data_IF_069240697379
#
_entry.id   IF_069240697379
#
_cell.length_a   1.000
_cell.length_b   1.000
_cell.length_c   1.000
_cell.angle_alpha   90.00
_cell.angle_beta   90.00
_cell.angle_gamma   90.00
#
_symmetry.space_group_name_H-M   'P 1'
#
loop_
_entity.id
_entity.type
_entity.pdbx_description
1 polymer ?
#
# COMPACT_ATOMS: atom_id res chain seq x y z
N UNK A 1 -58.03 -19.35 -21.64
CA UNK A 1 -57.04 -18.66 -22.48
C UNK A 1 -55.68 -17.94 -22.18
N UNK A 2 -56.05 -16.67 -22.22
CA UNK A 2 -55.14 -15.47 -21.81
C UNK A 2 -54.06 -15.48 -20.76
N UNK A 3 -54.69 -16.64 -19.86
CA UNK A 3 -53.24 -16.68 -18.89
C UNK A 3 -52.73 -17.90 -18.99
N UNK A 4 -52.66 -18.63 -20.04
CA UNK A 4 -51.44 -19.88 -20.57
C UNK A 4 -50.57 -19.21 -21.33
N UNK A 5 -51.15 -18.12 -22.25
CA UNK A 5 -50.11 -16.98 -22.81
C UNK A 5 -48.74 -16.10 -22.31
N UNK A 6 -49.15 -15.83 -20.90
CA UNK A 6 -48.47 -15.33 -20.33
C UNK A 6 -47.46 -16.03 -19.77
N UNK A 7 -47.68 -17.67 -19.03
CA UNK A 7 -47.03 -18.38 -19.01
C UNK A 7 -45.96 -18.80 -20.08
N UNK A 8 -46.33 -18.98 -21.08
CA UNK A 8 -45.52 -19.16 -22.60
C UNK A 8 -44.39 -18.56 -22.79
N UNK A 9 -44.90 -16.76 -22.47
CA UNK A 9 -43.71 -15.90 -23.09
C UNK A 9 -42.41 -15.95 -21.97
N UNK A 10 -43.18 -16.25 -20.73
CA UNK A 10 -41.91 -16.13 -19.88
C UNK A 10 -40.41 -17.21 -19.78
N UNK A 11 -41.03 -18.04 -20.93
CA UNK A 11 -40.01 -19.51 -21.05
C UNK A 11 -39.16 -19.23 -21.96
N UNK A 12 -39.97 -18.22 -23.32
CA UNK A 12 -38.64 -18.02 -24.22
C UNK A 12 -37.41 -16.88 -23.66
N UNK A 13 -37.87 -16.09 -23.03
CA UNK A 13 -37.21 -14.97 -22.60
C UNK A 13 -35.51 -16.14 -22.01
N UNK A 14 -35.81 -17.00 -20.72
CA UNK A 14 -34.89 -17.79 -20.44
C UNK A 14 -34.12 -18.63 -21.70
N UNK A 15 -34.78 -19.04 -22.47
CA UNK A 15 -33.98 -19.91 -23.54
C UNK A 15 -33.01 -19.24 -24.23
N UNK A 16 -33.12 -17.96 -24.72
CA UNK A 16 -32.01 -17.01 -25.46
C UNK A 16 -30.87 -16.71 -24.35
N UNK A 17 -31.05 -16.59 -23.05
CA UNK A 17 -29.82 -16.70 -22.30
C UNK A 17 -29.33 -17.64 -21.90
N UNK A 18 -29.81 -18.86 -21.96
CA UNK A 18 -28.84 -20.34 -22.19
C UNK A 18 -28.14 -20.64 -23.38
N UNK A 19 -28.76 -20.40 -24.59
CA UNK A 19 -28.31 -20.39 -25.85
C UNK A 19 -26.86 -19.31 -25.61
N UNK A 20 -26.84 -17.75 -25.29
CA UNK A 20 -26.03 -17.49 -25.63
C UNK A 20 -24.49 -18.12 -24.70
N UNK A 21 -25.24 -18.30 -23.39
CA UNK A 21 -23.76 -18.39 -22.35
C UNK A 21 -23.25 -20.03 -22.75
N UNK A 22 -24.08 -20.85 -23.72
CA UNK A 22 -23.91 -22.15 -24.17
C UNK A 22 -22.65 -22.02 -24.95
N UNK A 23 -23.34 -21.55 -26.04
CA UNK A 23 -22.33 -20.68 -27.22
C UNK A 23 -21.05 -19.77 -26.68
N UNK A 24 -20.89 -19.31 -25.98
CA UNK A 24 -19.73 -18.65 -25.19
C UNK A 24 -19.38 -19.56 -24.73
N UNK A 25 -19.67 -20.67 -23.94
CA UNK A 25 -18.83 -21.59 -23.10
C UNK A 25 -18.45 -22.86 -24.56
N UNK A 26 -19.08 -22.82 -25.39
CA UNK A 26 -17.74 -23.60 -26.32
C UNK A 26 -17.08 -22.97 -27.13
N UNK A 27 -17.53 -21.62 -27.76
CA UNK A 27 -16.71 -20.64 -28.39
C UNK A 27 -15.32 -20.03 -27.81
N UNK A 28 -15.67 -19.43 -26.32
CA UNK A 28 -14.97 -18.82 -25.84
C UNK A 28 -14.71 -17.54 -26.56
N UNK A 29 -15.07 -16.89 -27.68
CA UNK A 29 -15.43 -15.65 -27.91
C UNK A 29 -16.84 -14.71 -27.51
N UNK A 30 -15.98 -13.26 -27.47
CA UNK A 30 -17.05 -12.35 -27.47
C UNK A 30 -18.35 -12.22 -27.87
N UNK A 31 -19.16 -12.48 -27.80
CA UNK A 31 -20.39 -12.40 -29.07
C UNK A 31 -21.10 -11.24 -28.58
N UNK A 32 -21.88 -10.70 -29.34
CA UNK A 32 -22.48 -9.58 -29.40
C UNK A 32 -23.31 -9.21 -28.12
N UNK A 33 -24.08 -10.18 -27.70
CA UNK A 33 -24.70 -10.42 -26.35
C UNK A 33 -24.06 -10.95 -25.13
N UNK A 34 -22.65 -11.16 -25.20
CA UNK A 34 -21.74 -11.80 -23.74
C UNK A 34 -20.79 -10.55 -23.91
N UNK A 35 -19.93 -10.11 -23.24
CA UNK A 35 -18.88 -9.07 -22.81
C UNK A 35 -17.97 -9.79 -21.96
N UNK A 36 -16.65 -10.38 -22.10
CA UNK A 36 -16.06 -11.11 -21.00
C UNK A 36 -15.13 -9.96 -20.33
N UNK A 37 -14.88 -10.03 -19.30
CA UNK A 37 -13.58 -8.72 -18.78
C UNK A 37 -12.76 -9.34 -17.89
N UNK A 38 -11.65 -9.19 -17.44
CA UNK A 38 -10.55 -9.43 -16.40
C UNK A 38 -11.45 -9.35 -14.84
N UNK A 39 -11.00 -10.18 -13.94
CA UNK A 39 -11.23 -9.87 -12.83
C UNK A 39 -10.13 -10.94 -11.57
N UNK A 40 -10.18 -10.35 -10.33
CA UNK A 40 -9.12 -10.70 -9.61
C UNK A 40 -10.02 -11.91 -8.75
N UNK A 41 -9.91 -12.66 -8.03
CA UNK A 41 -10.36 -13.69 -7.40
C UNK A 41 -9.25 -13.51 -5.91
N UNK A 42 -9.75 -12.83 -4.91
CA UNK A 42 -9.24 -12.62 -3.54
C UNK A 42 -9.61 -13.36 -2.84
N UNK A 43 -8.79 -13.98 -2.16
CA UNK A 43 -9.47 -15.15 -0.38
C UNK A 43 -8.61 -14.36 0.50
N UNK A 44 -9.27 -13.63 1.30
CA UNK A 44 -9.08 -13.01 2.69
C UNK A 44 -9.08 -14.16 3.76
N UNK A 45 -7.98 -14.03 4.38
CA UNK A 45 -7.93 -15.38 5.29
C UNK A 45 -7.51 -14.78 6.97
N UNK A 46 -8.27 -14.91 7.87
CA UNK A 46 -8.14 -15.02 9.17
C UNK A 46 -7.87 -16.01 9.73
N UNK A 47 -6.94 -15.89 11.09
CA UNK A 47 -5.97 -17.42 11.40
C UNK A 47 -5.61 -18.24 10.27
N UNK A 48 -5.00 -18.01 9.16
CA UNK A 48 -5.24 -19.16 7.81
C UNK A 48 -6.25 -19.98 7.92
N UNK A 49 -7.49 -19.61 8.14
CA UNK A 49 -8.80 -19.94 7.83
C UNK A 49 -9.42 -18.84 6.61
N UNK A 50 -10.23 -19.96 5.62
CA UNK A 50 -10.47 -18.83 4.35
C UNK A 50 -11.75 -17.87 5.05
N UNK A 51 -11.96 -16.78 4.92
CA UNK A 51 -12.86 -16.11 5.81
C UNK A 51 -13.90 -15.18 5.19
N UNK A 52 -13.19 -14.26 4.15
CA UNK A 52 -14.17 -13.86 2.72
C UNK A 52 -13.39 -13.78 1.37
N UNK A 53 -14.15 -13.78 0.66
CA UNK A 53 -14.13 -14.56 -1.13
C UNK A 53 -14.46 -12.96 -1.74
N UNK A 54 -13.59 -12.75 -2.45
CA UNK A 54 -14.10 -11.18 -2.98
C UNK A 54 -13.89 -11.32 -4.49
N UNK A 55 -14.46 -10.95 -5.32
CA UNK A 55 -13.93 -10.60 -6.92
C UNK A 55 -13.79 -8.91 -7.07
N UNK A 56 -12.85 -8.74 -7.94
CA UNK A 56 -12.33 -7.76 -7.85
C UNK A 56 -12.25 -7.32 -9.00
N UNK A 57 -13.22 -5.98 -9.86
CA UNK A 57 -12.92 -5.56 -11.47
C UNK A 57 -11.96 -4.40 -11.86
N UNK A 58 -12.12 -3.97 -12.76
CA UNK A 58 -11.29 -2.21 -12.67
C UNK A 58 -12.00 -1.43 -12.04
N UNK A 59 -13.71 -1.73 -11.73
CA UNK A 59 -14.51 -0.59 -11.37
C UNK A 59 -15.41 -0.82 -10.16
N UNK A 60 -15.63 -2.47 -9.83
CA UNK A 60 -16.31 -2.48 -8.68
C UNK A 60 -15.45 -3.84 -8.13
N UNK A 61 -15.82 -4.31 -6.94
CA UNK A 61 -15.60 -4.91 -5.89
C UNK A 61 -16.79 -5.46 -5.17
N UNK A 62 -16.74 -6.75 -4.88
CA UNK A 62 -18.05 -7.71 -4.59
C UNK A 62 -17.85 -9.01 -3.67
N UNK A 63 -18.75 -8.82 -2.44
CA UNK A 63 -18.58 -10.22 -1.96
C UNK A 63 -18.75 -11.50 -2.65
N UNK A 64 -18.37 -12.57 -3.21
CA UNK A 64 -18.94 -13.88 -2.82
C UNK A 64 -19.45 -14.55 -1.96
N UNK A 65 -18.30 -14.84 -1.10
CA UNK A 65 -18.99 -15.32 -0.19
C UNK A 65 -18.03 -14.99 0.93
N UNK A 66 -18.78 -15.11 2.33
CA UNK A 66 -18.69 -14.88 3.90
C UNK A 66 -18.74 -16.24 4.24
N UNK A 67 -17.38 -16.75 5.09
CA UNK A 67 -17.10 -17.88 5.60
C UNK A 67 -17.11 -17.98 6.96
N UNK A 68 -17.23 -19.52 7.76
CA UNK A 68 -17.81 -19.12 9.27
C UNK A 68 -16.84 -18.93 9.99
N UNK A 69 -15.74 -18.70 9.23
CA UNK A 69 -14.20 -18.08 10.24
C UNK A 69 -14.51 -16.39 10.68
N UNK A 70 -15.88 -15.86 9.82
CA UNK A 70 -16.19 -14.91 9.55
C UNK A 70 -17.56 -14.06 9.47
N UNK A 71 -18.83 -15.24 10.09
CA UNK A 71 -19.91 -15.24 9.83
C UNK A 71 -20.59 -14.15 10.49
N UNK A 72 -19.95 -13.25 11.56
CA UNK A 72 -20.45 -12.00 11.51
C UNK A 72 -20.35 -11.00 10.84
N UNK A 73 -19.79 -10.68 9.91
CA UNK A 73 -19.27 -9.55 8.91
C UNK A 73 -20.70 -9.65 8.38
N UNK A 74 -20.80 -8.31 8.09
CA UNK A 74 -21.99 -7.92 7.42
C UNK A 74 -21.51 -7.61 5.88
N UNK A 75 -22.06 -8.28 5.06
CA UNK A 75 -22.16 -8.24 3.38
C UNK A 75 -22.36 -7.17 3.30
N UNK A 76 -22.84 -6.34 3.40
CA UNK A 76 -23.19 -4.82 2.69
C UNK A 76 -22.33 -4.04 3.39
N UNK A 77 -21.93 -3.94 4.48
CA UNK A 77 -21.29 -3.08 4.96
C UNK A 77 -19.21 -3.09 4.56
N UNK A 78 -19.21 -4.78 4.36
CA UNK A 78 -17.66 -5.06 3.53
C UNK A 78 -18.41 -4.28 1.95
N UNK A 79 -19.47 -5.27 1.41
CA UNK A 79 -19.05 -4.43 0.32
C UNK A 79 -19.20 -2.79 -0.51
N UNK A 80 -19.86 -2.15 0.85
CA UNK A 80 -19.41 -0.73 0.88
C UNK A 80 -18.48 -0.24 0.86
N UNK A 81 -17.71 -0.70 2.10
CA UNK A 81 -15.75 -0.33 2.19
C UNK A 81 -15.14 -0.78 1.04
N UNK A 82 -15.51 -1.99 0.40
CA UNK A 82 -14.84 -2.20 -1.08
C UNK A 82 -15.29 -1.62 -2.06
N UNK A 83 -15.99 -0.87 -2.46
CA UNK A 83 -16.59 -0.28 -3.28
C UNK A 83 -16.13 1.42 -3.38
N UNK A 84 -16.11 1.89 -1.65
CA UNK A 84 -15.52 3.15 -1.19
C UNK A 84 -14.21 3.57 -1.21
N UNK A 85 -13.56 2.74 -0.12
CA UNK A 85 -12.40 2.90 -0.28
C UNK A 85 -11.51 1.85 -0.74
N UNK A 86 -11.75 0.36 -0.41
CA UNK A 86 -10.43 -0.14 -0.86
C UNK A 86 -10.47 -0.13 -1.90
N UNK A 87 -11.28 -0.30 -3.35
CA UNK A 87 -10.82 0.19 -4.93
C UNK A 87 -10.11 1.41 -5.08
N UNK A 88 -10.56 2.58 -4.00
CA UNK A 88 -9.94 4.01 -4.43
C UNK A 88 -8.29 3.36 -4.51
N UNK A 89 -7.95 2.98 -3.06
CA UNK A 89 -6.27 2.47 -2.51
C UNK A 89 -5.73 1.38 -3.51
N UNK A 90 -6.77 0.47 -4.31
CA UNK A 90 -5.97 -0.86 -5.15
C UNK A 90 -5.71 -0.49 -5.96
N UNK A 91 -6.41 0.64 -7.01
CA UNK A 91 -6.18 1.10 -8.12
C UNK A 91 -5.67 2.17 -7.94
N UNK A 92 -5.07 2.79 -6.75
CA UNK A 92 -3.95 4.15 -7.11
C UNK A 92 -2.61 3.53 -7.63
N UNK A 93 -2.28 4.63 -8.07
CA UNK A 93 -0.49 4.87 -8.73
C UNK A 93 0.06 5.17 -7.61
N UNK A 94 0.71 4.29 -7.05
CA UNK A 94 1.67 3.92 -6.20
C UNK A 94 3.50 4.49 -6.53
N UNK A 95 3.47 4.63 -7.67
CA UNK A 95 4.47 5.19 -8.78
C UNK A 95 5.51 6.06 -8.05
N UNK A 96 4.80 7.63 -7.80
CA UNK A 96 5.21 8.25 -6.54
C UNK A 96 5.96 7.93 -5.60
N UNK A 97 4.96 7.27 -4.58
CA UNK A 97 5.10 6.52 -3.08
C UNK A 97 6.31 5.69 -3.28
N UNK A 98 6.63 5.06 -3.93
CA UNK A 98 7.58 3.97 -3.84
C UNK A 98 9.11 4.62 -4.67
N UNK A 99 8.90 5.61 -5.30
CA UNK A 99 10.14 6.71 -5.41
C UNK A 99 10.34 7.45 -4.36
N UNK A 100 9.72 8.20 -3.57
CA UNK A 100 9.66 8.88 -2.62
C UNK A 100 10.47 7.35 -1.23
N UNK A 101 10.10 6.55 -0.93
CA UNK A 101 10.46 5.62 -0.30
C UNK A 101 11.89 4.91 -0.81
N UNK A 102 11.99 4.27 -2.16
CA UNK A 102 13.09 4.06 -3.05
C UNK A 102 14.81 5.20 -2.28
N UNK A 103 13.99 6.65 -2.92
CA UNK A 103 14.82 7.69 -2.33
C UNK A 103 15.02 8.05 -0.82
N UNK A 104 14.54 7.44 0.23
CA UNK A 104 14.66 7.86 1.73
C UNK A 104 15.78 6.62 2.05
N UNK A 105 15.57 5.20 1.56
CA UNK A 105 16.35 4.02 1.23
C UNK A 105 17.88 4.16 1.41
N UNK A 106 18.02 4.90 0.19
CA UNK A 106 19.33 5.45 -0.96
C UNK A 106 19.46 6.52 0.48
N UNK A 107 19.16 7.79 1.09
CA UNK A 107 19.81 8.43 2.09
C UNK A 107 20.35 7.83 3.04
N UNK A 108 18.75 6.62 3.50
CA UNK A 108 19.51 5.90 4.62
C UNK A 108 21.32 5.01 4.23
N UNK A 109 21.24 4.46 3.25
CA UNK A 109 22.50 3.39 2.85
C UNK A 109 23.93 4.51 2.78
N UNK A 110 23.36 5.95 2.10
CA UNK A 110 24.54 6.87 2.56
C UNK A 110 24.91 7.16 3.33
N UNK A 111 24.23 7.73 4.36
CA UNK A 111 24.52 7.91 6.33
C UNK A 111 25.22 6.59 6.59
N UNK A 112 25.25 5.67 6.44
CA UNK A 112 25.66 4.03 6.74
C UNK A 112 27.06 4.27 6.14
N UNK A 113 27.01 4.84 4.64
CA UNK A 113 28.31 4.49 4.29
C UNK A 113 29.08 5.59 4.70
N UNK A 114 28.52 6.83 4.77
CA UNK A 114 29.47 8.20 5.11
C UNK A 114 29.96 7.43 6.33
N UNK A 115 29.38 6.98 6.91
CA UNK A 115 30.14 6.66 9.01
C UNK A 115 30.60 5.34 8.59
N UNK A 116 30.80 4.67 7.94
CA UNK A 116 31.74 3.22 7.99
C UNK A 116 32.81 4.09 7.33
N UNK A 117 32.68 4.55 6.54
CA UNK A 117 34.39 5.07 5.83
C UNK A 117 35.04 5.87 6.96
N UNK A 118 33.88 7.12 7.48
CA UNK A 118 34.38 7.96 7.84
C UNK A 118 34.70 7.95 9.53
N UNK A 119 34.15 7.14 10.37
CA UNK A 119 33.81 7.02 11.76
C UNK A 119 33.17 7.84 12.57
N UNK A 120 32.37 9.41 11.74
CA UNK A 120 32.32 10.19 12.25
C UNK A 120 30.93 10.79 11.62
N UNK A 121 29.97 11.48 12.37
CA UNK A 121 29.31 12.42 11.20
C UNK A 121 29.67 13.67 10.57
N UNK A 122 29.04 13.78 9.77
CA UNK A 122 29.33 14.95 8.83
C UNK A 122 29.01 16.35 9.51
N UNK A 123 29.80 17.33 9.49
CA UNK A 123 29.40 18.96 9.55
C UNK A 123 28.44 19.48 8.16
N UNK A 124 28.58 18.70 7.11
CA UNK A 124 27.36 19.34 6.08
C UNK A 124 26.90 17.84 6.04
N UNK A 125 25.46 17.15 5.72
CA UNK A 125 25.07 16.80 4.92
C UNK A 125 25.48 16.15 3.71
N UNK A 126 26.01 17.78 2.59
CA UNK A 126 26.33 17.05 1.29
C UNK A 126 27.33 16.19 1.16
N UNK A 127 28.00 15.87 2.06
CA UNK A 127 29.05 15.14 2.37
C UNK A 127 28.57 14.19 2.48
N UNK A 128 27.30 13.25 3.21
CA UNK A 128 26.85 12.26 3.26
C UNK A 128 25.74 11.82 2.72
N UNK A 129 25.08 12.94 1.97
CA UNK A 129 24.12 12.20 0.63
C UNK A 129 23.65 13.77 -0.14
N UNK A 130 23.85 13.52 -1.79
CA UNK A 130 23.84 14.42 -2.52
C UNK A 130 22.29 14.81 -3.12
N UNK A 131 21.60 14.04 -2.14
CA UNK A 131 19.95 14.04 -2.14
C UNK A 131 19.68 15.64 -1.85
N UNK A 132 18.74 16.79 -2.76
CA UNK A 132 18.19 17.79 -2.83
C UNK A 132 16.97 17.57 -1.97
N UNK A 133 16.48 16.84 -1.43
CA UNK A 133 15.67 16.55 -0.37
C UNK A 133 15.73 16.88 0.87
N UNK A 134 16.84 16.81 1.40
CA UNK A 134 17.38 16.84 2.66
C UNK A 134 17.49 18.59 2.99
N UNK A 135 16.77 18.69 4.26
CA UNK A 135 17.57 19.65 5.70
C UNK A 135 17.87 19.55 6.72
N UNK A 136 18.84 20.17 6.64
CA UNK A 136 19.49 19.79 8.37
C UNK A 136 18.78 20.98 9.08
N UNK A 137 18.15 20.18 10.79
CA UNK A 137 17.95 21.09 11.38
C UNK A 137 19.09 21.04 12.36
N UNK A 138 19.89 19.87 12.60
CA UNK A 138 21.09 19.86 13.50
C UNK A 138 21.81 19.27 13.05
N UNK A 139 23.22 19.34 13.19
CA UNK A 139 24.24 18.16 12.55
C UNK A 139 25.27 18.54 13.24
N UNK A 140 26.15 17.70 14.16
CA UNK A 140 27.39 17.80 14.64
C UNK A 140 28.21 16.74 13.88
N UNK A 141 29.58 16.84 13.96
CA UNK A 141 30.35 15.54 13.39
C UNK A 141 30.66 14.96 15.19
N UNK A 142 30.67 15.13 16.02
CA UNK A 142 30.50 14.22 17.37
C UNK A 142 29.01 13.31 17.61
N UNK A 143 28.21 14.05 17.56
CA UNK A 143 26.94 14.05 18.36
C UNK A 143 26.01 13.83 17.27
N UNK A 144 26.15 13.68 16.19
CA UNK A 144 25.13 13.55 15.09
C UNK A 144 23.57 15.01 14.87
N UNK A 145 22.56 14.32 15.01
CA UNK A 145 21.38 15.49 14.74
C UNK A 145 20.28 14.60 13.82
N UNK A 146 19.23 15.91 13.48
CA UNK A 146 18.37 15.84 13.08
C UNK A 146 18.12 16.51 11.42
N UNK A 147 18.04 15.38 10.83
CA UNK A 147 17.85 15.85 8.88
C UNK A 147 16.40 15.56 8.74
N UNK A 148 15.57 16.82 8.11
CA UNK A 148 14.61 16.20 7.33
C UNK A 148 14.37 15.75 6.19
N UNK A 149 13.56 15.21 5.72
CA UNK A 149 13.62 14.62 4.14
C UNK A 149 12.09 15.56 3.80
N UNK A 150 12.37 15.94 2.81
CA UNK A 150 11.45 17.00 1.70
C UNK A 150 10.32 16.41 0.95
N UNK A 151 8.95 16.19 0.55
CA UNK A 151 8.29 16.26 -0.29
C UNK A 151 7.31 17.18 -0.52
N UNK A 152 7.10 17.64 -1.70
CA UNK A 152 6.31 18.73 -2.06
C UNK A 152 7.02 20.20 -1.07
N UNK A 153 8.62 20.27 -0.69
CA UNK A 153 9.17 21.51 -0.18
C UNK A 153 8.72 21.33 1.01
N UNK A 154 7.48 20.49 1.84
CA UNK A 154 7.44 19.79 3.20
C UNK A 154 8.01 18.98 3.92
N UNK A 155 8.30 18.93 4.91
CA UNK A 155 9.55 17.80 5.58
C UNK A 155 8.35 17.17 6.39
N UNK A 156 8.66 15.76 6.04
CA UNK A 156 7.73 14.48 6.12
C UNK A 156 7.99 13.30 6.52
N UNK A 157 9.79 13.60 6.62
CA UNK A 157 10.53 12.33 7.15
C UNK A 157 11.31 13.23 8.36
N UNK A 158 12.12 12.38 9.18
CA UNK A 158 13.23 12.59 10.47
C UNK A 158 14.16 11.47 9.99
N UNK A 159 15.30 11.76 10.21
CA UNK A 159 16.45 11.00 10.26
C UNK A 159 17.19 11.72 11.48
N UNK A 160 17.23 10.72 12.39
CA UNK A 160 17.37 10.88 13.58
C UNK A 160 18.68 10.20 13.62
N UNK A 161 20.04 10.59 13.83
CA UNK A 161 21.24 10.30 13.63
C UNK A 161 21.79 10.55 15.16
N UNK A 162 22.75 9.55 16.05
CA UNK A 162 23.05 9.62 17.25
C UNK A 162 24.18 8.76 17.91
N UNK A 163 24.26 8.97 18.91
CA UNK A 163 25.49 8.04 19.48
C UNK A 163 24.49 7.46 20.67
N UNK A 164 24.41 6.16 21.01
CA UNK A 164 23.56 5.66 22.55
C UNK A 164 24.30 5.51 23.21
N UNK A 165 24.00 5.10 24.67
CA UNK A 165 25.00 5.13 25.85
C UNK A 165 25.87 4.19 25.68
N UNK A 166 26.03 3.42 24.86
CA UNK A 166 27.59 2.22 24.20
C UNK A 166 28.34 3.23 23.17
N UNK A 167 28.17 4.22 23.06
CA UNK A 167 29.00 5.21 21.79
C UNK A 167 28.54 4.25 20.59
N UNK A 168 27.66 3.64 20.76
CA UNK A 168 27.51 3.05 19.57
C UNK A 168 26.35 3.95 18.30
N UNK A 169 27.19 4.44 17.08
CA UNK A 169 26.56 5.22 16.04
C UNK A 169 25.03 4.64 15.93
N UNK A 170 24.31 5.21 15.50
CA UNK A 170 22.57 4.43 15.42
C UNK A 170 22.04 5.57 14.11
N UNK A 171 21.07 5.12 13.86
CA UNK A 171 19.98 5.86 12.58
C UNK A 171 18.69 5.93 13.16
N UNK A 172 17.46 6.42 13.57
CA UNK A 172 16.29 6.17 13.48
C UNK A 172 15.40 7.16 12.48
N UNK A 173 14.47 6.67 11.68
CA UNK A 173 13.68 7.34 10.63
C UNK A 173 12.19 7.06 11.25
N UNK A 174 11.73 8.77 10.95
CA UNK A 174 10.22 8.57 11.51
C UNK A 174 9.12 9.65 10.80
N UNK A 175 8.42 9.54 10.66
CA UNK A 175 7.39 10.13 10.02
C UNK A 175 7.35 11.69 10.77
N UNK A 176 7.08 12.71 10.21
CA UNK A 176 6.05 14.01 10.49
C UNK A 176 5.24 14.12 9.95
N UNK A 177 3.54 13.85 11.19
CA UNK A 177 2.53 15.04 10.26
C UNK A 177 2.55 15.78 10.21
N UNK A 178 2.18 16.26 8.82
CA UNK A 178 1.38 17.40 8.72
C UNK A 178 0.52 17.59 7.59
N UNK A 179 -0.27 18.83 7.13
CA UNK A 179 -0.90 18.77 6.13
C UNK A 179 -1.06 18.36 4.73
N UNK A 180 0.06 18.04 4.01
CA UNK A 180 0.44 17.24 2.80
C UNK A 180 -0.17 16.14 2.91
N UNK A 181 -0.80 15.91 1.82
CA UNK A 181 -1.33 14.75 1.37
C UNK A 181 -0.43 13.79 1.27
N UNK A 182 0.97 13.78 0.16
CA UNK A 182 1.60 13.00 0.09
C UNK A 182 2.28 12.51 1.10
N UNK A 183 3.06 13.63 1.94
CA UNK A 183 3.30 13.12 3.23
C UNK A 183 2.57 12.42 4.49
N UNK A 184 1.41 12.54 4.24
CA UNK A 184 0.70 11.60 4.78
C UNK A 184 0.35 10.81 4.60
N UNK A 185 0.24 10.05 2.93
CA UNK A 185 0.27 9.19 2.42
C UNK A 185 1.45 8.18 2.41
N UNK A 186 2.34 8.71 2.57
CA UNK A 186 3.97 8.05 2.61
C UNK A 186 4.40 7.66 3.74
N UNK A 187 3.93 8.31 5.03
CA UNK A 187 4.49 7.85 6.47
C UNK A 187 2.78 7.28 7.12
N UNK A 188 2.13 7.01 6.13
CA UNK A 188 1.37 5.72 6.68
C UNK A 188 1.27 4.42 5.41
N UNK A 189 2.59 4.71 4.87
CA UNK A 189 2.70 3.11 3.93
C UNK A 189 2.84 2.23 4.65
N UNK A 190 2.75 1.16 4.69
CA UNK A 190 3.27 -0.49 4.97
C UNK A 190 4.72 -0.25 4.99
N UNK A 191 5.98 0.21 3.79
CA UNK A 191 6.66 0.27 3.37
C UNK A 191 7.51 1.16 4.07
N UNK A 192 7.09 2.26 4.68
CA UNK A 192 7.63 3.44 5.54
C UNK A 192 7.33 2.91 7.05
N UNK A 193 6.18 2.10 7.51
CA UNK A 193 6.00 1.93 8.88
C UNK A 193 7.19 0.89 8.86
N UNK A 194 7.37 -0.39 7.98
CA UNK A 194 8.34 -1.26 8.28
C UNK A 194 9.93 -0.85 8.44
N UNK A 195 10.32 0.45 7.79
CA UNK A 195 11.74 1.24 7.74
C UNK A 195 11.69 2.23 9.53
N UNK A 196 10.27 2.12 9.69
CA UNK A 196 10.18 3.83 11.10
C UNK A 196 9.97 2.79 12.98
N UNK A 197 9.08 1.46 12.36
CA UNK A 197 9.57 0.74 13.57
C UNK A 197 8.87 -0.52 13.62
N UNK A 198 9.46 -1.27 14.26
CA UNK A 198 8.96 -2.71 14.55
C UNK A 198 7.72 -3.11 15.17
N UNK A 199 7.60 -4.41 15.94
CA UNK A 199 5.85 -4.49 16.45
C UNK A 199 6.03 -3.59 18.19
N UNK A 200 7.44 -3.49 18.76
CA UNK A 200 7.01 -2.99 20.07
C UNK A 200 7.72 -1.46 19.81
N UNK A 201 8.74 -1.07 18.78
CA UNK A 201 9.29 0.34 19.28
C UNK A 201 10.17 0.85 17.93
N UNK A 202 10.39 1.87 18.54
CA UNK A 202 11.07 2.38 17.34
C UNK A 202 11.96 1.88 16.39
N UNK A 203 12.64 1.56 15.44
CA UNK A 203 13.60 0.79 14.54
C UNK A 203 14.43 1.60 14.65
N UNK A 204 15.85 1.01 15.35
CA UNK A 204 16.77 1.49 14.87
C UNK A 204 17.68 1.06 14.30
N UNK A 205 18.92 1.91 13.66
CA UNK A 205 19.32 1.45 12.49
C UNK A 205 21.18 1.77 13.19
N UNK A 206 21.71 0.49 13.00
CA UNK A 206 23.31 0.83 13.01
C UNK A 206 24.31 1.14 12.42
N UNK A 207 24.64 2.34 12.57
CA UNK A 207 25.35 2.49 11.33
C UNK A 207 26.71 2.07 10.94
N UNK A 208 27.04 1.21 12.14
CA UNK A 208 28.62 0.06 12.05
C UNK A 208 28.51 -0.51 12.48
N UNK A 209 28.36 -1.73 11.84
CA UNK A 209 28.53 -2.93 12.45
C UNK A 209 29.35 -3.53 14.05
#
# INVERSE_FOLDING_TARGET
>A
MKILYLLLMGVFACANIYEDLNDFAYNKQNTLNLNSSQAWFLEYKQNKQACVDIVLTKHKAYVVQIHLACNNLNKEKINDYLNSQFLSLYSKDLTKLRREIASIKNVMRDFMIYYTLHQSFANDIKKMSKSDKLQVYQLDKKNGGKIFYKVNNQACVVFDLYLDENLQANMQVSGLENLDKTCMELISSPEFKDLSYTKDEMKKYKLKN
#
